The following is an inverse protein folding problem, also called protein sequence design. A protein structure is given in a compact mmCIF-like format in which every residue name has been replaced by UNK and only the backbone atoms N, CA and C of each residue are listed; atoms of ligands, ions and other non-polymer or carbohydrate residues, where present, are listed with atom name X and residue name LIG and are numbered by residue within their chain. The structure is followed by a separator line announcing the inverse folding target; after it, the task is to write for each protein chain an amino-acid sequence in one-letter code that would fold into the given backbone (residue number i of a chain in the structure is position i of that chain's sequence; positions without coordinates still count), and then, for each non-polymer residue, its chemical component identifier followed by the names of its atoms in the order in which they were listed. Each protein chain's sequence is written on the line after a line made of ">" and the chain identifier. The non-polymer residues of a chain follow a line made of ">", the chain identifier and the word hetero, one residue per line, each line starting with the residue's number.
data_IF_125763112621
#
_entry.id   IF_125763112621
#
_cell.length_a   1.000
_cell.length_b   1.000
_cell.length_c   1.000
_cell.angle_alpha   90.00
_cell.angle_beta   90.00
_cell.angle_gamma   90.00
#
_symmetry.space_group_name_H-M   'P 1'
#
loop_
_entity.id
_entity.type
_entity.pdbx_description
1 polymer ?
#
# COMPACT_ATOMS: atom_id res chain seq x y z
N UNK A 1 -39.39 -4.30 -9.11
CA UNK A 1 -37.78 -4.05 -8.93
C UNK A 1 -37.42 -3.70 -7.98
N UNK A 2 -36.80 -3.81 -7.05
CA UNK A 2 -36.28 -4.11 -5.38
C UNK A 2 -35.19 -2.73 -5.83
N UNK A 3 -35.11 -1.91 -5.01
CA UNK A 3 -33.45 -1.12 -5.52
C UNK A 3 -32.59 -2.15 -5.54
N UNK A 4 -31.95 -2.02 -6.00
CA UNK A 4 -30.55 -2.57 -5.90
C UNK A 4 -29.58 -2.01 -4.65
N UNK A 5 -29.66 -2.58 -3.83
CA UNK A 5 -28.57 -1.37 -2.80
C UNK A 5 -27.05 -1.68 -3.51
N UNK A 6 -26.42 -0.86 -3.68
CA UNK A 6 -25.00 -0.53 -3.77
C UNK A 6 -24.21 -1.02 -2.82
N UNK A 7 -23.33 -2.09 -2.96
CA UNK A 7 -22.24 -2.66 -2.01
C UNK A 7 -21.45 -1.89 -1.63
N UNK A 8 -20.73 -1.78 -0.85
CA UNK A 8 -19.63 -0.47 -0.63
C UNK A 8 -18.33 -1.15 -1.24
N UNK A 9 -17.99 -0.62 -2.23
CA UNK A 9 -16.01 -1.00 -2.57
C UNK A 9 -14.62 -0.40 -2.26
N UNK A 10 -13.98 -0.69 -2.52
CA UNK A 10 -12.61 -0.10 -2.71
C UNK A 10 -11.71 -0.78 -3.75
N UNK A 11 -11.01 -0.09 -4.37
CA UNK A 11 -9.63 -0.97 -5.76
C UNK A 11 -8.78 0.29 -5.66
N UNK A 12 -7.73 -0.66 -5.49
CA UNK A 12 -6.56 0.25 -6.01
C UNK A 12 -5.83 -0.87 -7.05
N UNK A 13 -4.87 0.00 -7.65
CA UNK A 13 -4.15 -0.50 -8.17
C UNK A 13 -2.77 0.23 -8.99
N UNK A 14 -2.19 -0.86 -8.74
CA UNK A 14 -0.29 0.28 -9.58
C UNK A 14 0.20 -0.97 -11.13
N UNK A 15 0.26 -0.11 -12.34
CA UNK A 15 0.87 -1.09 -13.15
C UNK A 15 2.54 -1.05 -12.89
N UNK A 16 3.22 -1.94 -12.73
CA UNK A 16 4.47 -2.27 -12.74
C UNK A 16 5.67 -2.04 -14.13
N UNK A 17 4.12 -2.13 -15.04
CA UNK A 17 4.88 -2.56 -16.70
C UNK A 17 5.35 -0.78 -16.48
N UNK A 18 4.72 0.20 -16.09
CA UNK A 18 5.10 1.37 -16.02
C UNK A 18 6.08 1.86 -14.90
N UNK A 19 6.77 1.39 -14.24
CA UNK A 19 7.51 1.76 -13.61
C UNK A 19 8.73 2.23 -14.05
N UNK A 20 9.09 3.16 -13.72
CA UNK A 20 10.38 4.14 -13.71
C UNK A 20 11.60 4.81 -12.78
N UNK A 21 12.63 4.25 -12.70
CA UNK A 21 13.69 4.62 -11.88
C UNK A 21 14.66 5.37 -12.75
N UNK A 22 15.02 6.52 -12.33
CA UNK A 22 16.05 7.89 -13.09
C UNK A 22 16.91 8.00 -11.85
N UNK A 23 18.34 8.10 -12.53
CA UNK A 23 18.99 8.87 -11.31
C UNK A 23 19.61 10.34 -12.35
N UNK A 24 19.59 11.28 -11.91
CA UNK A 24 20.43 12.58 -12.60
C UNK A 24 21.85 13.12 -11.55
N UNK A 25 22.92 12.67 -12.20
CA UNK A 25 23.83 13.31 -11.70
C UNK A 25 23.52 14.72 -11.26
N UNK A 26 24.04 14.80 -10.16
CA UNK A 26 24.03 16.26 -9.68
C UNK A 26 25.36 16.91 -9.24
N UNK A 27 26.62 16.15 -9.52
CA UNK A 27 27.68 16.81 -9.40
C UNK A 27 28.95 16.03 -10.33
N UNK A 28 28.50 16.34 -11.13
CA UNK A 28 29.02 15.90 -12.69
C UNK A 28 30.65 16.02 -13.02
N UNK A 29 31.00 17.13 -11.87
CA UNK A 29 32.61 17.18 -11.83
C UNK A 29 33.61 16.35 -10.64
N UNK A 30 32.81 15.44 -10.04
CA UNK A 30 33.57 14.39 -8.90
C UNK A 30 34.29 13.30 -9.61
N UNK A 31 34.42 12.91 -10.90
CA UNK A 31 34.37 11.98 -11.82
C UNK A 31 33.87 10.92 -11.99
N UNK A 32 32.73 10.91 -10.98
CA UNK A 32 31.98 9.52 -10.71
C UNK A 32 30.79 9.37 -11.20
N UNK A 33 30.32 8.78 -12.46
CA UNK A 33 28.94 8.77 -12.73
C UNK A 33 27.97 8.03 -11.45
N UNK A 34 26.73 9.06 -12.02
CA UNK A 34 26.23 8.64 -10.85
C UNK A 34 25.33 6.97 -11.58
N UNK A 35 24.96 6.38 -10.35
CA UNK A 35 24.71 4.35 -10.81
C UNK A 35 23.52 4.22 -9.96
N UNK A 36 22.57 3.42 -10.02
CA UNK A 36 22.19 2.48 -8.94
C UNK A 36 21.85 1.06 -9.41
N UNK A 37 22.02 0.35 -8.47
CA UNK A 37 21.93 -1.30 -9.02
C UNK A 37 20.10 -1.45 -8.43
N UNK A 38 19.96 -2.42 -8.86
CA UNK A 38 18.09 -2.89 -7.88
C UNK A 38 17.66 -4.46 -8.16
N UNK A 39 17.70 -5.18 -6.88
CA UNK A 39 17.14 -6.05 -6.58
C UNK A 39 15.78 -6.72 -5.47
N UNK A 40 15.40 -7.15 -7.00
CA UNK A 40 13.73 -7.63 -5.64
C UNK A 40 14.11 -7.97 -4.23
N UNK A 41 13.36 -7.34 -3.36
CA UNK A 41 13.34 -8.46 -2.08
C UNK A 41 12.57 -9.32 -1.84
N UNK A 42 10.85 -8.55 -2.42
CA UNK A 42 9.84 -9.56 -1.62
C UNK A 42 8.56 -9.23 -2.56
N UNK A 43 7.73 -9.93 -2.65
CA UNK A 43 6.25 -9.73 -2.92
C UNK A 43 5.47 -10.40 -2.21
N UNK A 44 4.59 -9.37 -2.10
CA UNK A 44 3.15 -9.83 -0.78
C UNK A 44 1.93 -9.37 -1.16
N UNK A 45 1.34 -10.58 -1.15
CA UNK A 45 -0.51 -10.03 -1.04
C UNK A 45 -0.96 -10.84 0.24
N UNK A 46 -2.05 -9.86 0.98
CA UNK A 46 -2.35 -10.15 2.44
C UNK A 46 -3.95 -9.43 1.75
N UNK A 47 -4.66 -10.45 2.35
CA UNK A 47 -6.42 -10.22 2.90
C UNK A 47 -6.49 -10.47 4.55
N UNK A 48 -6.76 -9.71 5.19
CA UNK A 48 -7.43 -10.15 6.31
C UNK A 48 -8.75 -8.74 6.45
N UNK A 49 -10.03 -9.64 6.45
CA UNK A 49 -11.47 -9.15 6.51
C UNK A 49 -12.28 -10.10 7.57
N UNK A 50 -12.80 -9.34 8.37
CA UNK A 50 -13.49 -9.82 9.63
C UNK A 50 -15.27 -9.01 8.81
N UNK A 51 -15.68 -9.46 10.01
CA UNK A 51 -17.19 -8.56 10.35
C UNK A 51 -16.74 -8.38 11.74
N UNK A 52 -17.20 -6.13 11.68
CA UNK A 52 -17.28 -5.88 12.99
C UNK A 52 -15.88 -5.85 13.70
N UNK A 53 -14.61 -5.97 13.50
CA UNK A 53 -13.79 -6.15 13.74
C UNK A 53 -13.17 -4.79 14.43
N UNK A 54 -13.26 -4.48 16.06
CA UNK A 54 -12.54 -3.45 16.69
C UNK A 54 -10.89 -3.37 16.89
N UNK A 55 -10.38 -4.82 16.29
CA UNK A 55 -9.07 -5.54 16.79
C UNK A 55 -8.40 -5.54 15.68
N UNK A 56 -7.11 -5.59 15.42
CA UNK A 56 -6.02 -6.22 14.68
C UNK A 56 -5.90 -7.70 14.30
N UNK A 57 -5.98 -7.62 13.01
CA UNK A 57 -6.36 -8.91 12.23
C UNK A 57 -5.11 -10.10 12.60
N UNK A 58 -4.10 -9.33 13.25
CA UNK A 58 -2.92 -10.26 13.73
C UNK A 58 -2.79 -10.98 14.77
N UNK A 59 -4.14 -11.18 15.52
CA UNK A 59 -4.32 -12.02 16.85
C UNK A 59 -5.27 -12.59 17.03
N UNK A 60 -6.85 -12.33 15.86
CA UNK A 60 -7.82 -13.31 16.41
C UNK A 60 -8.54 -13.32 15.15
N UNK A 61 -8.19 -14.92 14.87
CA UNK A 61 -9.67 -15.75 14.51
C UNK A 61 -10.14 -15.86 12.71
N UNK A 62 -9.87 -14.50 12.33
CA UNK A 62 -10.09 -14.12 10.68
C UNK A 62 -9.02 -15.35 9.91
N UNK A 63 -8.95 -15.96 9.38
CA UNK A 63 -7.68 -16.68 8.48
C UNK A 63 -6.67 -15.41 7.86
N UNK A 64 -5.85 -15.42 8.08
CA UNK A 64 -4.91 -14.11 6.86
C UNK A 64 -4.89 -14.72 5.78
N UNK A 65 -5.22 -14.64 4.75
CA UNK A 65 -4.39 -15.47 3.09
C UNK A 65 -3.65 -14.37 3.11
N UNK A 66 -2.30 -15.21 2.83
CA UNK A 66 -1.07 -14.18 2.82
C UNK A 66 -0.11 -15.36 1.75
N UNK A 67 0.02 -14.44 0.40
CA UNK A 67 1.06 -15.11 -0.65
C UNK A 67 2.29 -14.37 -0.35
N UNK A 68 3.00 -15.20 -0.42
CA UNK A 68 5.07 -14.19 -0.66
C UNK A 68 5.83 -15.33 -1.31
N UNK A 69 6.49 -14.23 -2.63
CA UNK A 69 7.52 -14.63 -2.76
C UNK A 69 8.69 -14.07 -3.09
N UNK A 70 9.66 -14.07 -3.60
CA UNK A 70 10.77 -13.53 -3.89
C UNK A 70 11.11 -13.68 -5.01
N UNK A 71 10.75 -14.87 -5.97
CA UNK A 71 10.80 -14.91 -7.17
C UNK A 71 10.09 -13.32 -8.19
N UNK A 72 10.79 -13.23 -8.77
CA UNK A 72 10.33 -11.61 -9.54
C UNK A 72 9.75 -11.97 -10.76
N UNK A 73 9.53 -13.16 -10.98
CA UNK A 73 8.33 -13.68 -12.25
C UNK A 73 7.10 -14.53 -11.59
N UNK A 74 6.88 -14.31 -10.41
CA UNK A 74 6.02 -15.20 -9.82
C UNK A 74 4.82 -13.87 -9.18
N UNK A 75 3.54 -15.04 -9.65
CA UNK A 75 2.46 -14.00 -8.70
C UNK A 75 1.59 -14.73 -7.99
N UNK A 76 2.00 -13.96 -6.66
CA UNK A 76 1.01 -14.02 -5.54
C UNK A 76 -0.45 -13.74 -5.26
N UNK A 77 -1.66 -14.60 -4.62
CA UNK A 77 -2.72 -13.77 -5.00
C UNK A 77 -2.98 -14.42 -3.09
N UNK A 78 -3.86 -13.33 -2.37
CA UNK A 78 -4.52 -13.54 -1.53
C UNK A 78 -5.84 -13.46 -1.27
N UNK A 79 -6.90 -14.49 -1.23
CA UNK A 79 -8.53 -13.99 -0.93
C UNK A 79 -9.03 -14.32 0.18
N UNK A 80 -9.77 -13.76 0.89
CA UNK A 80 -10.79 -13.75 2.19
C UNK A 80 -11.89 -13.54 2.37
N UNK A 81 -12.77 -13.91 2.51
CA UNK A 81 -14.17 -13.75 3.19
C UNK A 81 -14.95 -13.53 4.51
N UNK A 82 -15.58 -12.90 4.74
CA UNK A 82 -16.82 -13.11 5.88
C UNK A 82 -18.07 -13.28 5.68
N UNK A 83 -18.97 -13.04 6.89
CA UNK A 83 -19.97 -12.58 6.27
C UNK A 83 -20.73 -11.21 5.77
N UNK A 84 -20.05 -10.36 6.02
CA UNK A 84 -19.78 -9.03 5.46
C UNK A 84 -19.34 -8.42 4.35
N UNK A 85 -17.99 -9.35 4.44
CA UNK A 85 -17.07 -8.35 3.93
C UNK A 85 -16.20 -9.53 2.33
N UNK A 86 -15.27 -9.30 1.18
CA UNK A 86 -14.92 -10.24 0.42
C UNK A 86 -13.67 -9.03 0.23
N UNK A 87 -12.77 -9.65 0.66
CA UNK A 87 -11.37 -9.24 0.14
C UNK A 87 -10.15 -9.64 -0.95
N UNK A 88 -10.02 -9.07 -1.70
CA UNK A 88 -8.77 -9.97 -3.21
C UNK A 88 -7.46 -9.16 -2.89
N UNK A 89 -6.02 -9.73 -2.57
CA UNK A 89 -4.70 -8.69 -3.59
C UNK A 89 -4.35 -10.08 -4.72
N UNK A 90 -3.33 -8.61 -5.02
CA UNK A 90 -2.57 -9.75 -6.24
C UNK A 90 -1.58 -9.24 -5.87
N UNK A 91 -0.45 -9.84 -6.38
CA UNK A 91 1.17 -8.83 -6.67
C UNK A 91 1.73 -9.99 -7.37
N UNK A 92 2.11 -9.15 -8.58
CA UNK A 92 3.14 -9.94 -9.93
C UNK A 92 4.14 -9.19 -10.25
N UNK A 93 4.71 -9.58 -11.30
CA UNK A 93 5.76 -8.61 -11.75
C UNK A 93 4.94 -7.48 -12.66
N UNK A 94 4.31 -7.55 -13.23
CA UNK A 94 3.12 -6.10 -13.96
C UNK A 94 2.41 -5.53 -13.43
N UNK A 95 1.61 -5.93 -12.23
CA UNK A 95 1.01 -5.34 -11.51
C UNK A 95 0.82 -5.60 -9.92
N UNK A 96 0.26 -4.60 -9.04
CA UNK A 96 -0.09 -4.88 -7.62
C UNK A 96 -1.72 -4.59 -7.83
N UNK A 97 -2.49 -5.29 -7.24
CA UNK A 97 -3.65 -4.58 -6.78
C UNK A 97 -4.20 -5.36 -5.36
N UNK A 98 -5.69 -4.41 -5.25
CA UNK A 98 -6.38 -4.67 -3.99
C UNK A 98 -7.49 -4.23 -4.23
N UNK A 99 -8.14 -5.31 -3.90
CA UNK A 99 -9.88 -4.83 -4.00
C UNK A 99 -10.57 -5.25 -2.58
N UNK A 100 -11.86 -4.78 -2.23
CA UNK A 100 -12.86 -4.80 -0.63
C UNK A 100 -14.02 -4.81 -1.10
N UNK A 101 -14.59 -5.50 -0.75
CA UNK A 101 -16.23 -5.54 -1.32
C UNK A 101 -16.80 -5.78 -0.34
N UNK A 102 -17.68 -4.83 0.29
CA UNK A 102 -18.85 -5.42 1.83
C UNK A 102 -19.12 -4.12 2.54
N UNK A 103 -20.40 -4.72 3.68
CA UNK A 103 -20.41 -3.51 4.24
C UNK A 103 -19.83 -4.04 5.92
N UNK A 104 -18.97 -4.72 5.73
CA UNK A 104 -18.48 -5.11 7.25
C UNK A 104 -17.17 -4.39 7.74
N UNK A 105 -16.51 -4.03 8.86
CA UNK A 105 -15.36 -3.08 9.01
C UNK A 105 -14.25 -4.06 9.33
N UNK A 106 -12.87 -3.98 8.33
CA UNK A 106 -11.66 -4.52 7.98
C UNK A 106 -10.83 -4.34 9.28
N UNK A 107 -11.18 -3.18 10.72
CA UNK A 107 -10.62 -3.15 11.84
C UNK A 107 -9.62 -2.38 11.45
N UNK A 108 -8.50 -1.70 12.09
CA UNK A 108 -7.21 -0.85 12.15
C UNK A 108 -6.37 -2.13 10.68
N UNK A 109 -6.02 -2.70 11.27
CA UNK A 109 -5.27 -3.40 10.72
C UNK A 109 -5.36 -4.66 9.38
N UNK A 110 -6.85 -4.54 9.42
CA UNK A 110 -7.36 -5.42 8.26
C UNK A 110 -7.42 -5.00 6.19
N UNK A 111 -7.97 -5.34 5.81
CA UNK A 111 -8.12 -4.38 4.39
C UNK A 111 -7.24 -5.60 3.42
N UNK A 112 -7.18 -5.81 2.15
CA UNK A 112 -6.48 -6.28 1.32
C UNK A 112 -5.10 -5.16 0.53
N UNK A 113 -4.08 -5.95 0.73
CA UNK A 113 -2.91 -5.28 0.63
C UNK A 113 -1.86 -5.93 -0.68
N UNK A 114 -1.53 -5.50 -1.50
CA UNK A 114 -0.43 -5.72 -2.72
C UNK A 114 1.05 -4.94 -2.12
N UNK A 115 1.95 -5.70 -2.21
CA UNK A 115 3.00 -5.12 -2.27
C UNK A 115 4.30 -5.62 -2.74
N UNK A 116 5.32 -4.52 -3.54
CA UNK A 116 6.96 -4.91 -3.82
C UNK A 116 7.70 -4.20 -3.04
N UNK A 117 8.97 -4.89 -2.63
CA UNK A 117 9.80 -4.33 -2.37
C UNK A 117 11.03 -4.65 -3.10
N UNK A 118 12.19 -3.38 -3.47
CA UNK A 118 12.94 -3.53 -4.29
C UNK A 118 14.20 -2.80 -3.37
N UNK A 119 15.49 -3.50 -2.89
CA UNK A 119 16.50 -2.72 -2.80
C UNK A 119 17.05 -2.16 -3.30
N UNK A 120 17.68 -0.66 -3.24
CA UNK A 120 18.47 0.24 -4.73
C UNK A 120 19.48 0.39 -4.06
N UNK A 121 20.75 0.36 -4.21
CA UNK A 121 21.85 0.49 -4.09
C UNK A 121 22.36 1.80 -4.62
N UNK A 122 22.98 2.82 -4.54
CA UNK A 122 23.66 4.12 -5.10
C UNK A 122 25.00 3.74 -5.12
N UNK A 123 25.88 4.42 -6.48
CA UNK A 123 26.85 4.79 -6.14
C UNK A 123 27.28 6.15 -6.82
N UNK A 124 27.85 7.48 -6.52
CA UNK A 124 27.85 8.69 -7.03
C UNK A 124 26.29 9.25 -5.88
N UNK A 125 26.92 10.48 -6.34
CA UNK A 125 25.57 11.51 -5.79
C UNK A 125 24.55 11.59 -7.11
N UNK A 126 23.56 12.01 -6.35
CA UNK A 126 22.19 12.36 -7.39
C UNK A 126 20.91 12.91 -7.18
N UNK A 127 20.12 12.76 -8.21
CA UNK A 127 18.78 13.29 -7.94
C UNK A 127 17.82 11.99 -8.22
N UNK A 128 17.87 10.72 -7.28
CA UNK A 128 16.74 10.11 -7.56
C UNK A 128 15.02 10.33 -8.06
N UNK A 129 14.30 9.69 -8.91
CA UNK A 129 12.77 9.79 -9.34
C UNK A 129 12.28 8.41 -9.39
N UNK A 130 11.64 8.35 -8.73
CA UNK A 130 10.81 6.57 -8.79
C UNK A 130 9.84 7.66 -9.67
N UNK A 131 8.99 6.52 -10.35
CA UNK A 131 7.35 7.12 -10.98
C UNK A 131 6.63 5.53 -11.85
N UNK A 132 5.20 5.82 -10.99
CA UNK A 132 4.27 4.38 -11.72
C UNK A 132 3.28 5.05 -11.88
N UNK A 133 2.53 4.16 -12.43
CA UNK A 133 0.88 4.75 -13.16
C UNK A 133 0.20 3.72 -12.37
N UNK A 134 -1.04 4.42 -11.87
CA UNK A 134 -1.70 3.54 -10.58
C UNK A 134 -3.22 4.17 -11.11
N UNK A 135 -4.12 3.62 -10.75
CA UNK A 135 -5.32 3.64 -10.38
C UNK A 135 -6.32 3.40 -9.38
N UNK A 136 -7.28 4.24 -8.23
CA UNK A 136 -7.85 4.01 -7.34
C UNK A 136 -9.31 4.31 -7.34
N UNK A 137 -10.04 3.72 -6.85
CA UNK A 137 -12.08 4.11 -6.50
C UNK A 137 -12.05 3.41 -5.26
N UNK A 138 -13.11 4.38 -4.88
CA UNK A 138 -14.22 3.96 -3.65
C UNK A 138 -15.27 4.21 -3.86
N UNK A 139 -16.43 3.35 -3.00
CA UNK A 139 -17.64 3.91 -3.18
C UNK A 139 -18.58 3.35 -1.80
N UNK A 140 -19.16 4.41 -2.12
CA UNK A 140 -20.19 3.86 -0.71
C UNK A 140 -21.41 3.17 -1.19
N UNK A 141 -21.92 2.22 -0.66
CA UNK A 141 -23.31 1.30 -0.93
C UNK A 141 -24.37 2.20 -0.42
N UNK A 142 -25.75 2.00 -0.56
CA UNK A 142 -26.90 3.01 -0.75
C UNK A 142 -26.98 2.18 1.19
N UNK A 143 -27.25 3.29 1.59
CA UNK A 143 -27.59 3.24 3.07
C UNK A 143 -26.30 2.90 4.11
N UNK A 144 -25.34 2.67 3.55
CA UNK A 144 -24.47 2.59 4.67
C UNK A 144 -24.11 4.00 5.47
N UNK A 145 -24.40 3.18 6.68
CA UNK A 145 -24.55 4.25 7.93
C UNK A 145 -22.54 4.42 8.43
N UNK A 146 -22.14 5.33 8.20
CA UNK A 146 -21.10 5.79 8.79
C UNK A 146 -19.59 5.04 9.08
N UNK A 147 -19.35 4.21 7.40
CA UNK A 147 -18.12 3.76 6.97
C UNK A 147 -17.45 4.43 6.31
N UNK A 148 -16.20 3.99 6.66
CA UNK A 148 -15.35 5.31 5.85
C UNK A 148 -14.54 4.23 4.60
N UNK A 149 -14.53 3.75 3.46
CA UNK A 149 -13.90 2.68 2.92
C UNK A 149 -12.99 3.64 2.06
N UNK A 150 -11.52 2.94 1.81
CA UNK A 150 -10.82 3.58 1.18
C UNK A 150 -10.05 2.57 0.15
N UNK A 151 -9.59 3.72 -0.74
CA UNK A 151 -8.23 2.99 -1.74
C UNK A 151 -6.86 4.13 -1.48
N UNK A 152 -6.11 2.91 -1.75
CA UNK A 152 -4.79 4.17 -1.07
C UNK A 152 -3.57 2.96 -2.43
N UNK A 153 -3.04 4.25 -2.66
CA UNK A 153 -1.28 3.53 -3.61
C UNK A 153 -0.32 4.53 -3.13
N UNK A 154 0.68 4.05 -3.01
CA UNK A 154 1.83 5.16 -2.28
C UNK A 154 3.53 3.95 -3.27
N UNK A 155 4.60 4.75 -3.11
CA UNK A 155 5.74 4.95 -3.39
C UNK A 155 6.75 5.32 -2.15
N UNK A 156 7.18 3.98 -1.21
CA UNK A 156 7.83 4.17 0.17
C UNK A 156 9.12 3.98 -0.09
N UNK A 157 10.09 4.89 0.63
CA UNK A 157 11.39 4.66 0.48
C UNK A 157 12.09 4.68 1.71
N UNK A 158 12.61 3.58 2.15
CA UNK A 158 13.41 3.21 3.50
C UNK A 158 15.03 3.75 3.52
N UNK A 159 15.81 4.54 3.78
CA UNK A 159 17.06 4.04 4.03
C UNK A 159 17.77 2.93 4.37
N UNK A 160 18.54 2.14 4.35
CA UNK A 160 18.87 1.21 5.09
C UNK A 160 19.73 1.91 6.55
N UNK A 161 20.40 2.72 6.46
CA UNK A 161 20.98 3.28 6.97
C UNK A 161 20.57 5.05 7.51
N UNK A 162 20.35 5.53 8.75
CA UNK A 162 19.90 6.38 9.18
C UNK A 162 18.33 6.88 9.05
N UNK A 163 17.65 8.00 9.70
CA UNK A 163 16.38 8.37 10.08
C UNK A 163 15.44 8.78 9.19
N UNK A 164 16.36 9.05 8.15
CA UNK A 164 15.44 9.71 7.29
C UNK A 164 14.15 8.74 5.85
N UNK A 165 13.41 8.64 5.86
CA UNK A 165 12.12 7.78 5.20
C UNK A 165 11.60 9.17 4.10
N UNK A 166 11.03 8.83 3.20
CA UNK A 166 10.32 9.21 1.81
C UNK A 166 9.14 8.15 1.29
N UNK A 167 8.16 9.30 1.20
CA UNK A 167 7.22 8.29 0.56
C UNK A 167 6.23 9.49 -0.23
N UNK A 168 5.53 8.88 -1.16
CA UNK A 168 4.67 9.54 -2.03
C UNK A 168 3.51 8.85 -1.75
N UNK A 169 1.93 8.94 -1.51
CA UNK A 169 0.59 8.58 -1.54
C UNK A 169 0.00 9.28 -2.12
N UNK A 170 -1.24 8.32 -2.56
CA UNK A 170 -2.34 8.82 -2.76
C UNK A 170 -3.42 8.17 -2.36
N UNK A 171 -4.48 9.02 -1.55
CA UNK A 171 -5.77 7.81 -0.49
C UNK A 171 -6.83 8.53 -0.82
N UNK A 172 -7.92 7.74 -2.07
CA UNK A 172 -9.27 8.31 -1.88
C UNK A 172 -9.92 7.56 -1.08
N UNK A 173 -10.92 8.16 -0.44
CA UNK A 173 -12.04 8.34 -0.11
C UNK A 173 -13.44 8.44 -1.28
N UNK A 174 -14.52 7.99 -0.81
CA UNK A 174 -15.95 8.23 -1.73
C UNK A 174 -16.40 9.17 -0.82
N UNK A 175 -17.14 10.16 -1.60
CA UNK A 175 -17.66 11.48 -1.39
C UNK A 175 -19.14 10.93 -0.57
N UNK A 176 -19.65 11.66 -0.30
CA UNK A 176 -20.97 11.59 0.62
C UNK A 176 -22.07 10.54 -0.75
N UNK A 177 -22.41 9.32 -0.23
CA UNK A 177 -23.17 8.52 -0.98
C UNK A 177 -22.80 8.73 -2.58
N UNK A 178 -21.39 8.75 -2.62
CA UNK A 178 -20.92 8.46 -3.76
C UNK A 178 -19.64 7.91 -4.04
N UNK A 179 -19.30 7.61 -5.64
CA UNK A 179 -18.24 7.05 -5.81
C UNK A 179 -17.19 8.30 -6.25
N UNK A 180 -15.83 7.69 -5.68
CA UNK A 180 -14.69 8.88 -5.83
C UNK A 180 -13.52 7.50 -6.88
N UNK A 181 -12.77 8.37 -7.86
CA UNK A 181 -12.06 7.94 -8.86
C UNK A 181 -10.59 8.73 -9.14
N UNK A 182 -9.68 8.37 -8.86
CA UNK A 182 -8.67 8.94 -9.51
C UNK A 182 -7.76 7.79 -10.02
N UNK A 183 -7.25 8.38 -11.30
CA UNK A 183 -5.89 7.65 -11.73
C UNK A 183 -5.01 8.68 -12.36
N UNK A 184 -3.88 8.18 -12.58
CA UNK A 184 -2.67 9.31 -12.92
C UNK A 184 -1.10 8.56 -12.47
N UNK A 185 -0.23 9.16 -12.08
CA UNK A 185 1.09 8.99 -12.39
C UNK A 185 1.75 9.35 -10.74
N UNK A 186 2.09 8.61 -9.84
CA UNK A 186 2.69 8.57 -8.57
C UNK A 186 4.44 9.14 -9.08
N UNK A 187 5.02 10.00 -8.71
CA UNK A 187 6.54 10.52 -8.84
C UNK A 187 6.76 11.03 -7.30
N UNK A 188 8.05 10.09 -7.00
CA UNK A 188 8.80 10.53 -5.77
C UNK A 188 10.35 10.82 -6.35
N UNK A 189 10.53 11.82 -5.87
CA UNK A 189 12.24 12.42 -6.13
C UNK A 189 12.73 12.79 -4.79
N UNK A 190 13.91 12.51 -4.46
CA UNK A 190 15.25 12.75 -3.50
C UNK A 190 16.46 13.06 -3.98
N UNK A 191 17.01 13.42 -2.78
CA UNK A 191 18.75 13.45 -2.99
C UNK A 191 19.30 12.59 -2.35
N UNK A 192 19.93 11.50 -3.46
CA UNK A 192 20.75 10.19 -2.89
C UNK A 192 22.63 10.82 -2.80
N UNK A 193 23.03 10.19 -1.85
CA UNK A 193 24.72 10.07 -1.49
C UNK A 193 25.30 8.86 -2.24
N UNK A 194 26.30 9.36 -2.32
CA UNK A 194 27.43 7.31 -2.62
C UNK A 194 27.26 6.72 -1.24
N UNK A 195 27.25 5.27 -1.80
CA UNK A 195 27.08 4.20 -1.23
C UNK A 195 25.67 4.20 -0.08
N UNK A 196 24.68 4.95 -0.47
CA UNK A 196 23.50 4.85 0.23
C UNK A 196 22.86 3.57 -0.90
N UNK A 197 21.54 3.18 0.29
CA UNK A 197 21.19 1.86 0.37
C UNK A 197 19.60 1.65 0.44
N UNK A 198 18.99 1.75 -0.17
CA UNK A 198 17.09 2.33 0.19
C UNK A 198 16.46 1.26 -0.19
N UNK A 199 15.70 0.98 0.67
CA UNK A 199 14.21 -0.11 0.33
C UNK A 199 13.19 0.77 -0.33
N UNK A 200 12.87 0.38 -1.41
CA UNK A 200 11.79 0.76 -2.13
C UNK A 200 10.54 0.03 -1.65
N UNK A 201 9.00 0.41 -1.64
CA UNK A 201 8.01 -0.78 -1.48
C UNK A 201 7.03 0.65 -2.38
N UNK A 202 6.38 0.13 -3.59
CA UNK A 202 5.57 -0.28 -3.99
C UNK A 202 4.24 -0.72 -3.51
N UNK A 203 2.83 -0.19 -3.25
CA UNK A 203 1.89 -0.68 -2.60
C UNK A 203 0.21 -0.27 -2.40
N UNK A 204 -0.42 -0.87 -3.10
CA UNK A 204 -1.70 -1.03 -2.92
C UNK A 204 -2.19 -1.46 -1.76
N UNK A 205 -3.55 -0.48 -1.35
CA UNK A 205 -4.55 -1.07 -0.09
C UNK A 205 -5.35 -0.64 -0.17
N UNK A 206 -6.70 -1.60 0.27
CA UNK A 206 -7.94 -0.89 0.42
C UNK A 206 -8.45 -1.43 1.95
N UNK A 207 -9.92 -0.44 2.54
CA UNK A 207 -9.80 -0.72 3.50
C UNK A 207 -10.94 -0.15 4.05
N UNK A 208 -11.62 -0.80 5.17
CA UNK A 208 -13.15 -0.16 5.63
C UNK A 208 -13.37 -0.32 7.04
N UNK A 209 -13.91 1.16 7.73
CA UNK A 209 -13.58 1.39 9.00
C UNK A 209 -15.00 1.67 9.13
N UNK A 210 -15.39 0.71 10.28
CA UNK A 210 -16.97 1.61 10.68
C UNK A 210 -16.31 2.39 12.26
N UNK A 211 -17.21 3.60 12.20
CA UNK A 211 -16.31 4.79 12.76
C UNK A 211 -17.47 4.33 13.88
N UNK A 212 -16.92 4.12 15.04
CA UNK A 212 -17.87 4.23 16.25
C UNK A 212 -18.40 5.67 16.35
N UNK A 213 -19.69 5.85 16.59
CA UNK A 213 -20.44 7.29 16.78
C UNK A 213 -19.82 7.72 17.75
N UNK A 214 -18.94 8.93 17.70
CA UNK A 214 -18.57 9.47 18.33
C UNK A 214 -16.57 9.91 18.13
N UNK A 215 -16.68 11.30 17.80
CA UNK A 215 -15.56 12.05 18.34
C UNK A 215 -14.44 11.77 17.84
N UNK A 216 -12.81 12.56 17.31
CA UNK A 216 -13.47 13.86 16.48
C UNK A 216 -12.21 13.69 15.31
N UNK A 217 -11.93 13.72 14.49
CA UNK A 217 -11.46 13.76 13.11
C UNK A 217 -10.01 13.58 13.27
N UNK A 218 -9.16 12.38 12.88
CA UNK A 218 -7.77 12.10 12.76
C UNK A 218 -7.10 12.82 12.12
N UNK A 219 -6.06 13.98 12.72
CA UNK A 219 -4.94 14.83 12.02
C UNK A 219 -4.30 13.89 11.00
N UNK A 220 -3.46 14.51 10.10
CA UNK A 220 -3.10 14.29 9.13
C UNK A 220 -1.53 13.38 9.35
N UNK A 221 -0.90 13.49 10.80
CA UNK A 221 -0.05 12.87 11.81
C UNK A 221 -0.62 11.45 11.89
N UNK A 222 -2.17 11.18 12.02
CA UNK A 222 -2.83 9.76 12.33
C UNK A 222 -2.65 9.08 11.56
N UNK A 223 -2.61 9.47 10.17
CA UNK A 223 -2.40 8.44 9.57
C UNK A 223 -0.98 7.96 8.85
N UNK A 224 0.03 9.32 8.86
CA UNK A 224 1.23 9.21 9.19
C UNK A 224 1.46 8.10 10.07
N UNK A 225 1.08 7.93 11.06
CA UNK A 225 1.40 6.97 12.27
C UNK A 225 0.54 5.40 11.77
N UNK A 226 -0.42 5.63 11.01
CA UNK A 226 -1.02 3.92 10.80
C UNK A 226 -0.26 4.13 9.67
N UNK A 227 0.32 4.34 8.46
CA UNK A 227 1.03 4.35 6.98
C UNK A 227 2.85 3.62 8.07
N UNK A 228 3.11 4.30 9.02
CA UNK A 228 4.46 4.32 9.34
C UNK A 228 4.35 2.75 10.48
N UNK A 229 3.05 2.55 11.49
CA UNK A 229 2.47 1.12 11.97
C UNK A 229 2.78 0.05 11.33
N UNK A 230 1.67 0.24 9.94
CA UNK A 230 2.12 -1.00 8.97
C UNK A 230 3.54 -1.09 8.68
N UNK A 231 4.28 -0.43 8.92
CA UNK A 231 5.72 -0.89 8.37
C UNK A 231 6.16 -1.18 9.76
N UNK A 232 6.27 -1.08 11.05
CA UNK A 232 6.48 -1.32 12.16
C UNK A 232 6.59 -2.78 12.45
N UNK A 233 5.06 -3.27 11.65
CA UNK A 233 4.46 -4.53 11.68
C UNK A 233 5.15 -5.99 11.43
N UNK A 234 6.55 -5.25 10.20
CA UNK A 234 7.38 -5.96 9.16
C UNK A 234 8.56 -6.41 10.08
N UNK A 235 8.89 -5.57 10.89
CA UNK A 235 9.63 -5.19 11.41
C UNK A 235 9.73 -6.40 12.52
N UNK A 236 8.85 -7.04 13.57
CA UNK A 236 8.36 -7.32 14.82
C UNK A 236 8.56 -8.76 14.41
N UNK A 237 8.09 -8.89 13.05
CA UNK A 237 8.05 -10.82 13.01
C UNK A 237 9.43 -11.21 12.23
N UNK A 238 10.57 -10.20 11.87
CA UNK A 238 11.63 -10.98 11.92
C UNK A 238 12.53 -11.16 13.64
N UNK A 239 11.82 -10.64 14.67
CA UNK A 239 12.61 -10.76 16.21
C UNK A 239 12.12 -12.29 16.96
N UNK A 240 11.17 -12.65 15.70
CA UNK A 240 10.55 -13.98 16.74
C UNK A 240 11.26 -15.33 15.90
N UNK A 241 11.77 -15.48 15.13
CA UNK A 241 12.55 -16.78 15.04
C UNK A 241 14.18 -16.62 15.29
N UNK A 242 14.67 -16.37 16.36
CA UNK A 242 15.75 -17.17 16.56
C UNK A 242 15.56 -17.58 18.27
#
# INVERSE_FOLDING_TARGET
>A
MGPAMAVPFANASIDLTSLRFSLQDTDANDGINASFSEQLQSTFADVCVEADAQGSCWIFSGTPSTGHTNDPAETVNAWAASRQNQGMSTAGPEWLGSSLQGVGATGPNGGANATTQRELKFSGAGRFTAEVNYAVSAGLGGAATWREVLAWVGIVMFPSVGQHFQTEALVVTPQDQGVSSSAGRLSLSFDVLDGQTYLAALRTHTHSLAAPIAAPVPEPATWALMLAGLVGVTQVVRRRVR
#
